data_IF_356899642164
#
_entry.id   IF_356899642164
#
_cell.length_a   1.000
_cell.length_b   1.000
_cell.length_c   1.000
_cell.angle_alpha   90.00
_cell.angle_beta   90.00
_cell.angle_gamma   90.00
#
_symmetry.space_group_name_H-M   'P 1'
#
loop_
_entity.id
_entity.type
_entity.pdbx_description
1 polymer ?
#
# COMPACT_ATOMS: atom_id res chain seq x y z
N UNK A 1 -11.94 14.29 7.04
CA UNK A 1 -12.18 13.43 7.67
C UNK A 1 -11.80 13.57 9.42
N UNK A 2 -11.54 12.47 10.13
CA UNK A 2 -11.61 12.90 11.62
C UNK A 2 -9.97 12.55 12.15
N UNK A 3 -9.28 11.84 11.28
CA UNK A 3 -7.66 11.48 11.75
C UNK A 3 -7.33 11.13 10.31
N UNK A 4 -5.74 11.07 10.18
CA UNK A 4 -5.01 10.09 9.56
C UNK A 4 -5.51 9.10 9.13
N UNK A 5 -5.79 7.95 10.10
CA UNK A 5 -6.12 6.83 10.25
C UNK A 5 -7.71 6.90 9.13
N UNK A 6 -8.63 7.66 9.33
CA UNK A 6 -9.76 7.97 9.09
C UNK A 6 -9.89 8.18 7.70
N UNK A 7 -9.06 9.09 6.89
CA UNK A 7 -8.57 9.28 5.59
C UNK A 7 -7.93 8.16 5.19
N UNK A 8 -6.88 7.57 5.62
CA UNK A 8 -6.89 6.05 4.82
C UNK A 8 -7.48 5.12 4.64
N UNK A 9 -8.27 4.98 5.78
CA UNK A 9 -9.47 3.95 5.65
C UNK A 9 -10.16 4.22 4.32
N UNK A 10 -10.73 5.58 4.31
CA UNK A 10 -11.70 6.40 3.42
C UNK A 10 -11.31 6.17 1.76
N UNK A 11 -9.79 6.43 1.66
CA UNK A 11 -9.24 6.08 0.54
C UNK A 11 -8.90 4.81 -0.26
N UNK A 12 -8.35 3.99 0.93
CA UNK A 12 -8.81 2.52 0.73
C UNK A 12 -10.12 1.54 0.48
N UNK A 13 -10.72 2.16 1.14
CA UNK A 13 -12.43 1.45 0.93
C UNK A 13 -12.69 1.95 -0.26
N UNK A 14 -12.52 3.06 -0.61
CA UNK A 14 -13.33 3.70 -1.93
C UNK A 14 -13.09 3.55 -2.75
N UNK A 15 -11.56 2.78 -2.99
CA UNK A 15 -10.95 2.13 -4.62
C UNK A 15 -11.49 0.49 -4.50
N UNK A 16 -11.35 -0.09 -3.58
CA UNK A 16 -11.61 -1.53 -3.36
C UNK A 16 -12.30 -1.82 -2.10
N UNK A 17 -12.72 -2.98 -2.22
CA UNK A 17 -13.66 -3.97 -1.50
C UNK A 17 -13.41 -5.45 -1.67
N UNK A 18 -14.42 -6.68 -0.98
CA UNK A 18 -13.63 -7.51 -0.78
C UNK A 18 -13.22 -8.71 -2.11
N UNK A 19 -12.33 -9.30 -1.82
CA UNK A 19 -11.33 -9.89 -2.55
C UNK A 19 -10.18 -8.90 -3.10
N UNK A 20 -10.16 -7.91 -2.63
CA UNK A 20 -9.40 -6.74 -3.73
C UNK A 20 -8.08 -7.43 -3.00
N UNK A 21 -6.65 -6.92 -3.23
CA UNK A 21 -5.36 -7.30 -2.78
C UNK A 21 -4.27 -5.33 -2.70
N UNK A 22 -3.78 -5.36 -2.04
CA UNK A 22 -2.93 -3.83 -1.64
C UNK A 22 -1.02 -4.62 -1.93
N UNK A 23 -0.57 -4.29 -2.64
CA UNK A 23 1.02 -4.30 -2.26
C UNK A 23 1.59 -2.92 -1.55
N UNK A 24 1.88 -3.28 -0.37
CA UNK A 24 2.81 -2.06 0.50
C UNK A 24 4.00 -2.29 0.97
N UNK A 25 4.43 -0.74 1.15
CA UNK A 25 5.99 -0.85 1.72
C UNK A 25 5.86 -1.88 3.06
N UNK A 26 6.84 -2.60 3.61
CA UNK A 26 6.42 -2.71 5.63
C UNK A 26 7.55 -1.80 6.36
N UNK A 27 8.04 -0.48 5.52
CA UNK A 27 8.42 0.64 6.66
C UNK A 27 7.38 1.61 6.25
N UNK A 28 5.93 1.23 7.66
CA UNK A 28 5.00 2.51 7.60
C UNK A 28 4.85 2.55 9.34
N UNK A 29 4.06 3.78 8.89
CA UNK A 29 3.57 3.96 11.03
C UNK A 29 3.10 2.75 11.34
N UNK A 30 3.15 2.34 12.33
CA UNK A 30 2.48 0.84 12.78
C UNK A 30 1.25 0.83 12.68
N UNK A 31 0.22 1.94 12.62
CA UNK A 31 -1.19 2.06 12.98
C UNK A 31 -1.48 1.62 11.44
N UNK A 32 -0.93 2.40 10.14
CA UNK A 32 -1.10 2.01 8.59
C UNK A 32 -0.81 0.27 8.81
N UNK A 33 0.79 -0.18 9.32
CA UNK A 33 0.44 -1.53 9.37
C UNK A 33 -0.72 -2.37 9.72
N UNK A 34 -1.09 -2.05 10.73
CA UNK A 34 -2.01 -3.01 11.73
C UNK A 34 -3.48 -2.87 10.99
N UNK A 35 -3.45 -1.55 10.43
CA UNK A 35 -4.97 -1.41 9.56
C UNK A 35 -5.30 -2.31 8.15
N UNK A 36 -3.96 -1.99 7.53
CA UNK A 36 -3.58 -3.40 6.45
C UNK A 36 -3.57 -4.45 6.61
N UNK A 37 -2.80 -4.78 7.60
CA UNK A 37 -2.87 -6.13 7.80
C UNK A 37 -3.76 -6.87 8.81
N UNK A 38 -4.21 -6.07 9.38
CA UNK A 38 -5.60 -6.93 10.54
C UNK A 38 -6.86 -6.77 10.19
N UNK A 39 -7.22 -5.17 9.63
CA UNK A 39 -8.71 -4.67 9.74
C UNK A 39 -8.71 -4.96 7.99
N UNK A 40 -8.25 -4.42 7.36
CA UNK A 40 -8.61 -4.56 6.21
C UNK A 40 -9.08 -6.43 5.56
N UNK A 41 -7.72 -7.02 6.27
CA UNK A 41 -8.17 -8.57 6.16
C UNK A 41 -9.51 -8.89 6.60
N UNK A 42 -10.06 -8.45 7.32
CA UNK A 42 -11.71 -8.87 7.72
C UNK A 42 -12.61 -8.51 7.03
N UNK A 43 -12.22 -7.66 6.38
CA UNK A 43 -13.15 -6.91 5.21
C UNK A 43 -12.69 -7.42 3.82
N UNK A 44 -11.66 -8.48 3.73
CA UNK A 44 -11.69 -9.60 2.78
C UNK A 44 -10.48 -8.88 1.65
N UNK A 45 -9.71 -7.50 2.20
CA UNK A 45 -8.84 -6.99 1.15
C UNK A 45 -7.51 -7.47 2.05
N UNK A 46 -7.12 -8.12 0.77
CA UNK A 46 -5.38 -8.85 0.98
C UNK A 46 -4.52 -7.43 1.09
N UNK A 47 -3.35 -7.52 1.79
CA UNK A 47 -2.17 -6.81 1.55
C UNK A 47 -0.58 -7.73 1.25
N UNK A 48 0.04 -7.37 0.51
CA UNK A 48 1.44 -8.11 0.58
C UNK A 48 2.40 -7.00 1.41
N UNK A 49 3.48 -7.08 1.98
CA UNK A 49 4.08 -6.36 2.52
C UNK A 49 5.60 -6.38 1.40
N UNK A 50 6.17 -5.50 0.95
CA UNK A 50 7.53 -5.37 0.16
C UNK A 50 8.27 -4.69 1.08
N UNK A 51 9.48 -4.64 0.71
CA UNK A 51 10.55 -3.67 1.19
C UNK A 51 11.11 -2.67 0.52
N UNK A 52 10.74 -1.41 0.72
CA UNK A 52 10.80 -0.06 0.28
C UNK A 52 12.40 0.00 -0.95
N UNK A 53 13.38 -0.48 -0.25
CA UNK A 53 14.03 -0.48 -1.17
C UNK A 53 14.43 -0.98 -1.92
N UNK A 54 13.48 -2.10 -2.48
CA UNK A 54 13.41 -2.90 -3.64
C UNK A 54 11.95 -2.49 -4.63
N UNK A 55 12.22 -1.79 -5.65
CA UNK A 55 11.12 -1.52 -6.79
C UNK A 55 10.60 -2.60 -7.26
N UNK A 56 11.36 -3.36 -7.46
CA UNK A 56 11.03 -5.01 -8.26
C UNK A 56 10.52 -5.62 -7.68
N UNK A 57 10.54 -5.64 -6.25
CA UNK A 57 9.30 -6.45 -5.20
C UNK A 57 7.88 -5.96 -5.62
N UNK A 58 7.33 -4.44 -5.60
CA UNK A 58 6.97 -4.22 -5.75
C UNK A 58 5.95 -4.58 -7.22
N UNK A 59 6.47 -4.67 -8.01
CA UNK A 59 6.27 -5.51 -9.31
C UNK A 59 5.72 -6.52 -9.22
N UNK A 60 6.84 -7.69 -9.12
CA UNK A 60 6.39 -8.82 -8.10
C UNK A 60 5.30 -9.64 -7.58
N UNK A 61 5.04 -8.37 -6.64
CA UNK A 61 3.96 -8.87 -6.11
C UNK A 61 2.79 -8.24 -6.62
N UNK A 62 2.72 -7.88 -7.33
CA UNK A 62 1.51 -7.46 -8.16
C UNK A 62 0.68 -8.28 -8.56
N UNK A 63 -0.68 -8.68 -8.11
CA UNK A 63 -2.07 -9.59 -8.80
C UNK A 63 -2.86 -8.87 -9.72
N UNK A 64 -3.74 -9.88 -10.30
CA UNK A 64 -4.90 -9.61 -11.35
C UNK A 64 -5.80 -8.65 -9.98
N UNK A 65 -5.74 -8.99 -9.33
CA UNK A 65 -6.57 -7.91 -8.13
C UNK A 65 -6.36 -7.08 -7.02
N UNK A 66 -4.75 -7.08 -7.92
CA UNK A 66 -4.28 -5.81 -6.71
C UNK A 66 -4.93 -3.89 -7.72
N UNK A 67 -5.23 -3.58 -6.31
CA UNK A 67 -5.48 -2.20 -6.81
C UNK A 67 -4.78 -0.74 -6.48
N UNK A 68 -4.06 -1.28 -5.86
CA UNK A 68 -3.04 -0.09 -5.10
C UNK A 68 -1.63 -0.30 -4.73
N UNK A 69 -0.80 0.52 -5.56
CA UNK A 69 0.41 0.56 -4.11
C UNK A 69 0.21 1.54 -3.34
N UNK A 70 1.10 0.86 -2.03
CA UNK A 70 0.67 2.00 -0.67
C UNK A 70 2.23 1.85 0.16
N UNK A 71 2.66 3.49 0.15
CA UNK A 71 4.02 3.61 0.82
C UNK A 71 4.01 4.85 1.57
N UNK A 72 4.98 5.50 2.52
CA UNK A 72 5.18 6.59 2.68
C UNK A 72 6.80 6.91 2.32
N UNK A 73 6.83 8.28 2.36
CA UNK A 73 7.79 8.49 1.41
C UNK A 73 9.15 8.26 2.64
N UNK A 74 9.08 8.89 3.78
CA UNK A 74 9.85 8.50 5.03
C UNK A 74 9.15 7.31 5.72
N UNK A 75 9.56 6.50 5.50
CA UNK A 75 9.65 4.86 5.97
C UNK A 75 9.48 5.31 8.05
N UNK A 76 8.72 4.77 8.72
CA UNK A 76 8.63 4.69 10.26
C UNK A 76 9.04 3.19 10.30
N UNK A 77 9.97 2.99 11.41
CA UNK A 77 11.19 4.26 12.77
C UNK A 77 12.21 4.33 11.83
N UNK A 78 12.35 3.89 10.23
CA UNK A 78 14.20 3.58 9.73
C UNK A 78 14.18 4.54 8.87
N UNK A 79 13.37 5.65 8.52
CA UNK A 79 13.74 6.97 7.71
C UNK A 79 14.11 6.09 6.37
N UNK A 80 13.74 4.97 6.12
CA UNK A 80 14.03 4.67 4.48
C UNK A 80 13.27 5.88 3.73
N UNK A 81 13.90 5.87 2.39
CA UNK A 81 13.23 6.61 1.40
C UNK A 81 12.62 6.19 0.59
N UNK A 82 11.42 6.55 -0.19
CA UNK A 82 10.41 5.11 -0.93
C UNK A 82 10.77 6.21 -2.32
N UNK A 83 11.11 5.49 -3.46
CA UNK A 83 11.91 6.09 -4.56
C UNK A 83 10.26 5.57 -4.94
N UNK A 84 9.51 7.02 -5.11
CA UNK A 84 8.25 7.46 -5.67
C UNK A 84 8.70 7.29 -7.45
N UNK A 85 9.35 8.05 -7.96
CA UNK A 85 9.36 8.09 -9.50
C UNK A 85 9.66 6.51 -10.02
N UNK A 86 9.94 5.93 -9.05
CA UNK A 86 9.97 3.94 -9.95
C UNK A 86 8.97 3.49 -9.92
N UNK A 87 8.16 3.43 -8.33
CA UNK A 87 7.50 3.07 -8.22
C UNK A 87 5.85 3.97 -8.97
N UNK A 88 5.77 5.11 -9.14
CA UNK A 88 5.23 5.51 -10.03
C UNK A 88 5.22 5.47 -11.55
N UNK A 89 6.09 4.95 -11.94
CA UNK A 89 6.49 4.27 -13.22
C UNK A 89 5.64 2.86 -13.47
N UNK A 90 6.02 2.13 -12.46
CA UNK A 90 5.08 0.46 -11.69
C UNK A 90 3.81 0.72 -11.89
N UNK A 91 3.50 1.65 -10.87
CA UNK A 91 1.66 1.75 -11.12
C UNK A 91 0.99 2.10 -12.23
N UNK A 92 1.65 2.81 -12.86
CA UNK A 92 1.00 3.62 -14.19
C UNK A 92 1.16 2.24 -15.42
N UNK A 93 2.16 1.81 -15.15
CA UNK A 93 2.48 0.34 -16.18
C UNK A 93 1.36 -0.38 -15.85
N UNK A 94 0.54 -0.38 -14.88
CA UNK A 94 -0.30 -1.61 -14.34
C UNK A 94 -1.60 -1.05 -14.02
N UNK A 95 -1.88 0.46 -14.27
CA UNK A 95 -3.06 0.77 -14.43
C UNK A 95 -3.74 1.03 -12.82
N UNK A 96 -2.99 0.95 -11.97
CA UNK A 96 -3.24 0.90 -10.43
C UNK A 96 -2.34 2.05 -10.06
N UNK A 97 -3.21 2.98 -8.66
CA UNK A 97 -2.71 3.99 -8.12
C UNK A 97 -1.60 3.58 -7.24
N UNK A 98 -0.58 5.04 -6.86
CA UNK A 98 0.28 5.23 -6.17
C UNK A 98 -0.16 5.60 -4.73
N UNK A 99 -0.42 5.10 -3.40
CA UNK A 99 -0.49 5.86 -2.57
C UNK A 99 0.22 6.45 -1.47
#
# INVERSE_FOLDING_TARGET
TASGQAAMHLALSTLMGAGSHIVASRALYGGSHNLLSYTLLRFGIQTTFVDPGDPTAFEQAIRPETRCLFGEILGNPGLDVLNIPALADIAHAHGIPLL
#
